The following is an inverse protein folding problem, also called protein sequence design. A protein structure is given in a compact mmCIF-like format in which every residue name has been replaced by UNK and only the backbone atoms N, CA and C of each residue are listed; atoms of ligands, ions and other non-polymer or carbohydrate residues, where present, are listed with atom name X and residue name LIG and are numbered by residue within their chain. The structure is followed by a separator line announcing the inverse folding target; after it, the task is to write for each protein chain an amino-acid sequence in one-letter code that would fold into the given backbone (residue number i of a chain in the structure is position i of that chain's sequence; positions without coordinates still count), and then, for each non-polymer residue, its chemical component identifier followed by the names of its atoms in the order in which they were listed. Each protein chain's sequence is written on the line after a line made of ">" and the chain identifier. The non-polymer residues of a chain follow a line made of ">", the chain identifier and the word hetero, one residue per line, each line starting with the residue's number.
data_IF_905304345246
#
_entry.id   IF_905304345246
#
_cell.length_a   1.000
_cell.length_b   1.000
_cell.length_c   1.000
_cell.angle_alpha   90.00
_cell.angle_beta   90.00
_cell.angle_gamma   90.00
#
_symmetry.space_group_name_H-M   'P 1'
#
loop_
_entity.id
_entity.type
_entity.pdbx_description
1 polymer ?
#
# COMPACT_ATOMS: atom_id res chain seq x y z
N UNK A 1 0.40 21.87 17.56
CA UNK A 1 -0.77 21.33 17.80
C UNK A 1 -0.64 19.88 17.62
N UNK A 2 -0.77 19.06 17.92
CA UNK A 2 -0.73 17.51 17.97
C UNK A 2 -1.82 16.80 17.09
N UNK A 3 -1.20 16.01 16.04
CA UNK A 3 -2.06 15.19 15.63
C UNK A 3 -1.79 14.04 16.06
N UNK A 4 -3.08 13.45 16.45
CA UNK A 4 -2.87 11.68 16.78
C UNK A 4 -3.33 10.41 15.85
N UNK A 5 -2.38 9.71 15.80
CA UNK A 5 -2.68 8.35 15.22
C UNK A 5 -3.55 7.04 15.96
N UNK A 6 -4.49 6.60 15.79
CA UNK A 6 -5.21 5.55 16.18
C UNK A 6 -5.20 4.27 14.91
N UNK A 7 -4.92 3.21 15.60
CA UNK A 7 -5.46 2.00 14.55
C UNK A 7 -5.99 0.94 15.39
N UNK A 8 -6.01 0.26 14.78
CA UNK A 8 -6.70 -1.30 15.81
C UNK A 8 -5.64 -2.46 15.63
N UNK A 9 -5.82 -3.47 16.71
CA UNK A 9 -5.15 -4.56 16.69
C UNK A 9 -4.73 -5.49 15.32
N UNK A 10 -5.64 -5.52 14.40
CA UNK A 10 -5.61 -6.43 12.77
C UNK A 10 -4.49 -5.15 11.99
N UNK A 11 -3.76 -4.40 12.70
CA UNK A 11 -2.69 -3.81 12.24
C UNK A 11 -1.63 -4.64 12.76
N UNK A 12 -1.36 -5.69 13.38
CA UNK A 12 -0.71 -6.20 13.93
C UNK A 12 0.96 -5.72 13.94
N UNK A 13 0.85 -3.98 14.70
CA UNK A 13 1.81 -3.45 15.15
C UNK A 13 2.41 -3.71 16.64
N UNK A 14 3.33 -4.77 16.50
CA UNK A 14 4.16 -4.61 17.64
C UNK A 14 3.53 -3.39 18.84
N UNK A 15 3.77 -4.22 20.44
CA UNK A 15 3.22 -2.93 21.03
C UNK A 15 4.07 -1.87 21.94
N UNK A 16 5.51 -2.73 21.63
CA UNK A 16 7.11 -1.45 21.88
C UNK A 16 6.84 -0.42 20.61
N UNK A 17 6.86 -1.12 19.55
CA UNK A 17 6.69 0.52 18.54
C UNK A 17 5.68 1.09 18.59
N UNK A 18 4.10 0.86 18.66
CA UNK A 18 3.18 1.56 18.81
C UNK A 18 3.68 2.75 19.96
N UNK A 19 3.89 2.04 21.04
CA UNK A 19 4.12 2.92 22.31
C UNK A 19 5.62 3.97 22.39
N UNK A 20 6.29 3.49 20.90
CA UNK A 20 7.40 4.62 20.92
C UNK A 20 7.07 5.34 19.53
N UNK A 21 6.00 5.21 18.85
CA UNK A 21 5.72 6.14 17.75
C UNK A 21 4.53 6.95 18.23
N UNK A 22 4.03 6.66 19.34
CA UNK A 22 2.99 7.36 19.76
C UNK A 22 1.40 6.90 19.17
N UNK A 23 1.76 5.92 19.20
CA UNK A 23 -0.05 5.41 17.57
C UNK A 23 -0.87 4.54 18.74
N UNK A 24 -1.79 5.21 18.80
CA UNK A 24 -2.58 4.67 19.72
C UNK A 24 -3.35 3.28 19.20
N UNK A 25 -3.28 1.76 19.73
CA UNK A 25 -3.81 0.48 19.35
C UNK A 25 -5.04 0.30 20.21
N UNK A 26 -6.53 0.23 19.22
CA UNK A 26 -7.76 -0.48 19.86
C UNK A 26 -7.96 -1.92 19.75
N UNK A 27 -8.17 -2.68 20.61
CA UNK A 27 -8.22 -4.11 20.87
C UNK A 27 -9.33 -4.62 20.03
N UNK A 28 -9.42 -4.87 18.99
CA UNK A 28 -10.43 -5.66 18.21
C UNK A 28 -11.23 -7.03 19.07
N UNK A 29 -12.15 -7.19 19.10
CA UNK A 29 -12.97 -8.31 20.05
C UNK A 29 -12.75 -9.63 19.60
N UNK A 30 -12.73 -10.32 20.64
CA UNK A 30 -12.36 -11.97 20.15
C UNK A 30 -13.24 -12.65 21.22
N UNK A 31 -14.29 -13.37 20.65
CA UNK A 31 -15.22 -14.59 21.88
C UNK A 31 -14.96 -15.85 21.50
N UNK A 32 -15.02 -16.74 22.29
CA UNK A 32 -15.11 -18.43 22.16
C UNK A 32 -13.74 -18.33 22.20
N UNK A 33 -13.67 -19.92 22.22
CA UNK A 33 -12.56 -20.56 22.43
C UNK A 33 -12.86 -22.16 21.14
N UNK A 34 -11.20 -22.18 21.19
CA UNK A 34 -10.89 -23.24 19.80
C UNK A 34 -11.45 -23.09 18.48
N UNK A 35 -12.16 -23.89 18.09
CA UNK A 35 -12.70 -23.73 16.90
C UNK A 35 -14.26 -22.53 16.55
N UNK A 36 -14.56 -22.27 17.80
CA UNK A 36 -15.81 -21.69 17.76
C UNK A 36 -15.53 -19.89 18.01
N UNK A 37 -14.06 -19.15 18.30
CA UNK A 37 -13.97 -18.14 17.80
C UNK A 37 -13.95 -17.64 17.16
N UNK A 38 -14.96 -16.51 17.42
CA UNK A 38 -15.66 -15.32 16.35
C UNK A 38 -14.83 -14.16 16.86
N UNK A 39 -15.14 -12.88 16.17
CA UNK A 39 -14.79 -11.78 16.01
C UNK A 39 -15.88 -9.95 16.01
N UNK A 40 -15.70 -9.48 16.57
CA UNK A 40 -16.43 -8.12 16.94
C UNK A 40 -15.61 -6.91 16.38
N UNK A 41 -15.81 -6.43 15.14
CA UNK A 41 -14.93 -4.70 15.48
C UNK A 41 -15.35 -3.94 16.40
N UNK A 42 -14.71 -2.96 16.49
CA UNK A 42 -15.10 -1.83 17.46
C UNK A 42 -16.61 -1.18 17.39
N UNK A 43 -16.90 -0.92 18.26
CA UNK A 43 -17.94 -0.28 18.29
C UNK A 43 -18.22 1.53 18.39
N UNK A 44 -19.07 2.19 17.59
CA UNK A 44 -19.35 3.63 17.43
C UNK A 44 -19.06 4.38 19.03
N UNK A 45 -19.49 4.09 20.04
CA UNK A 45 -19.74 4.39 21.76
C UNK A 45 -18.07 3.81 21.61
N UNK A 46 -17.56 3.00 21.61
CA UNK A 46 -15.90 2.70 22.01
C UNK A 46 -14.89 4.03 21.35
N UNK A 47 -15.23 3.93 20.11
CA UNK A 47 -14.11 4.88 18.88
C UNK A 47 -14.75 5.96 19.45
N UNK A 48 -15.32 6.54 19.69
CA UNK A 48 -16.36 8.00 20.00
C UNK A 48 -15.23 7.98 21.43
N UNK A 49 -15.25 7.44 22.18
CA UNK A 49 -15.01 7.76 24.04
C UNK A 49 -13.02 8.25 23.35
N UNK A 50 -12.50 6.37 22.82
CA UNK A 50 -11.18 7.19 21.96
C UNK A 50 -10.89 8.24 21.65
N UNK A 51 -11.59 8.51 20.24
CA UNK A 51 -11.42 10.18 19.93
C UNK A 51 -12.12 11.50 20.52
N UNK A 52 -12.25 11.32 21.42
CA UNK A 52 -12.81 12.39 22.80
C UNK A 52 -11.71 12.53 23.63
N UNK A 53 -11.04 11.08 23.93
CA UNK A 53 -9.94 11.46 25.08
C UNK A 53 -8.84 11.67 24.26
N UNK A 54 -8.37 11.41 22.96
CA UNK A 54 -7.86 12.10 22.09
C UNK A 54 -7.44 13.85 22.12
N UNK A 55 -8.92 14.07 21.92
CA UNK A 55 -9.19 15.30 21.96
C UNK A 55 -8.81 16.41 23.09
N UNK A 56 -9.32 15.85 24.39
CA UNK A 56 -9.46 16.15 25.89
C UNK A 56 -8.97 17.40 25.99
N UNK A 57 -7.85 17.71 25.20
CA UNK A 57 -6.83 18.90 25.56
C UNK A 57 -7.30 20.02 25.30
N UNK A 58 -8.13 20.18 24.18
CA UNK A 58 -8.34 21.47 23.26
C UNK A 58 -8.05 22.31 22.42
N UNK A 59 -6.29 21.76 22.59
CA UNK A 59 -5.30 22.00 21.66
C UNK A 59 -4.48 21.48 20.48
N UNK A 60 -5.42 19.86 19.91
CA UNK A 60 -4.95 18.91 19.42
C UNK A 60 -5.40 19.50 18.23
N UNK A 61 -4.82 19.14 17.21
CA UNK A 61 -5.23 19.20 15.52
C UNK A 61 -6.16 18.33 14.97
N UNK A 62 -5.98 16.84 15.69
CA UNK A 62 -7.10 15.62 15.05
C UNK A 62 -6.15 15.06 15.51
N UNK A 63 -7.14 13.48 14.86
CA UNK A 63 -7.05 12.09 14.66
C UNK A 63 -6.93 11.37 13.46
N UNK A 64 -5.96 10.64 12.55
CA UNK A 64 -5.67 10.14 11.88
C UNK A 64 -6.10 8.60 12.17
N UNK A 65 -7.09 8.00 11.63
CA UNK A 65 -7.63 6.82 12.20
C UNK A 65 -7.67 5.87 10.48
N UNK A 66 -7.12 5.00 11.09
CA UNK A 66 -6.52 4.09 9.75
C UNK A 66 -7.15 2.28 10.46
N UNK A 67 -8.17 2.10 10.23
CA UNK A 67 -8.55 1.06 10.20
C UNK A 67 -9.04 -0.52 9.27
N UNK A 68 -8.63 -1.46 9.50
CA UNK A 68 -9.12 -2.35 8.63
C UNK A 68 -10.26 -2.12 7.69
N UNK A 69 -9.77 -2.89 6.19
CA UNK A 69 -10.66 -2.43 5.36
C UNK A 69 -12.37 -2.62 5.73
N UNK A 70 -13.49 -1.70 4.97
CA UNK A 70 -14.74 -1.49 5.63
C UNK A 70 -14.99 -3.23 5.08
N UNK A 71 -14.90 -3.93 4.23
CA UNK A 71 -15.28 -5.15 3.75
C UNK A 71 -15.20 -6.37 4.42
N UNK A 72 -14.10 -5.87 5.67
CA UNK A 72 -13.73 -7.42 6.28
C UNK A 72 -13.92 -6.78 7.69
N UNK A 73 -14.48 -5.58 8.08
CA UNK A 73 -15.55 -5.18 9.38
C UNK A 73 -15.80 -4.04 9.60
N UNK A 74 -17.42 -4.22 10.16
CA UNK A 74 -17.56 -3.13 10.88
C UNK A 74 -17.18 -1.91 11.34
N UNK A 75 -15.86 -2.31 11.79
CA UNK A 75 -15.39 -1.20 12.40
C UNK A 75 -15.01 0.04 11.88
N UNK A 76 -14.84 0.35 10.51
CA UNK A 76 -14.37 1.40 9.39
C UNK A 76 -15.96 2.45 10.01
N UNK A 77 -17.12 1.89 9.38
CA UNK A 77 -18.43 2.02 9.37
C UNK A 77 -18.81 3.19 10.60
N UNK A 78 -18.55 2.32 12.12
CA UNK A 78 -18.18 2.56 13.28
C UNK A 78 -17.16 4.17 13.36
N UNK A 79 -16.20 3.67 13.11
CA UNK A 79 -15.23 5.03 12.82
C UNK A 79 -15.92 6.24 12.27
N UNK A 80 -16.72 6.27 11.19
CA UNK A 80 -16.98 7.20 10.38
C UNK A 80 -17.91 7.76 11.34
N UNK A 81 -18.91 7.01 11.83
CA UNK A 81 -19.62 7.25 12.38
C UNK A 81 -19.60 8.03 13.55
N UNK A 82 -18.64 7.63 14.40
CA UNK A 82 -17.67 7.96 15.96
C UNK A 82 -17.36 9.56 15.25
N UNK A 83 -16.45 9.44 14.62
CA UNK A 83 -15.85 10.80 13.36
C UNK A 83 -17.16 12.17 13.91
N UNK A 84 -17.98 11.94 13.04
CA UNK A 84 -19.27 13.15 12.79
C UNK A 84 -19.50 13.72 14.21
N UNK A 85 -18.94 13.09 15.08
CA UNK A 85 -19.18 13.86 16.39
C UNK A 85 -18.15 15.27 16.58
N UNK A 86 -17.18 14.98 15.45
CA UNK A 86 -15.58 15.64 16.11
C UNK A 86 -15.64 16.86 14.92
N UNK A 87 -16.52 18.14 14.49
CA UNK A 87 -16.48 18.52 13.58
C UNK A 87 -15.13 18.00 12.47
N UNK A 88 -14.81 17.43 11.91
CA UNK A 88 -14.16 17.25 11.15
C UNK A 88 -12.69 17.20 11.26
N UNK A 89 -12.43 16.77 12.71
CA UNK A 89 -10.99 16.71 13.64
C UNK A 89 -10.59 15.35 13.90
N UNK A 90 -11.59 14.24 13.37
CA UNK A 90 -11.18 12.77 13.12
C UNK A 90 -11.69 12.43 11.64
N UNK A 91 -10.31 12.27 11.11
CA UNK A 91 -10.11 11.27 9.28
C UNK A 91 -10.00 10.12 9.71
N UNK A 92 -11.38 9.41 9.03
CA UNK A 92 -11.10 7.77 9.20
C UNK A 92 -10.44 7.80 7.36
N UNK A 93 -9.69 7.01 7.69
CA UNK A 93 -9.14 6.12 6.18
C UNK A 93 -9.84 4.94 5.58
N UNK A 94 -10.55 4.64 4.03
CA UNK A 94 -10.82 3.65 3.70
C UNK A 94 -9.73 2.90 3.17
N UNK A 95 -9.19 2.09 4.00
CA UNK A 95 -7.80 1.59 3.99
C UNK A 95 -7.59 0.34 2.85
N UNK A 96 -8.55 -0.24 2.95
CA UNK A 96 -8.77 -1.50 1.67
C UNK A 96 -8.10 -2.41 2.07
N UNK A 97 -7.33 -2.51 2.70
CA UNK A 97 -6.13 -3.61 3.70
C UNK A 97 -6.20 -3.95 5.27
N UNK A 98 -5.40 -5.10 5.49
CA UNK A 98 -5.28 -5.24 6.71
C UNK A 98 -3.88 -5.05 7.36
N UNK A 99 -3.73 -5.80 8.28
CA UNK A 99 -2.20 -6.19 9.13
C UNK A 99 -1.04 -5.39 8.87
N UNK A 100 0.37 -4.99 8.24
CA UNK A 100 1.33 -4.33 8.60
C UNK A 100 1.65 -3.38 7.68
N UNK A 101 0.33 -3.64 6.75
CA UNK A 101 0.08 -2.80 5.52
C UNK A 101 -0.35 -0.91 6.42
N UNK A 102 -1.28 -1.44 7.23
CA UNK A 102 -2.22 -0.38 8.15
C UNK A 102 -0.94 0.22 9.29
N UNK A 103 0.07 -0.98 9.86
CA UNK A 103 1.03 -0.22 10.85
C UNK A 103 1.59 0.06 10.27
N UNK A 104 2.65 0.35 9.63
CA UNK A 104 3.14 0.89 8.46
C UNK A 104 2.62 2.81 8.09
N UNK A 105 1.44 2.46 7.84
CA UNK A 105 0.80 3.46 7.36
C UNK A 105 0.19 4.44 8.67
N UNK A 106 0.25 3.90 9.84
CA UNK A 106 0.21 4.71 11.05
C UNK A 106 1.84 5.18 11.29
N UNK A 107 2.61 4.60 11.42
CA UNK A 107 3.98 4.51 11.83
C UNK A 107 4.18 5.99 10.89
N UNK A 108 3.94 5.45 9.67
CA UNK A 108 4.37 7.26 8.87
C UNK A 108 3.27 8.18 9.16
N UNK A 109 2.23 8.13 9.21
CA UNK A 109 1.37 8.79 9.62
C UNK A 109 1.95 9.89 11.29
N UNK A 110 2.74 8.83 12.06
CA UNK A 110 3.24 9.17 13.08
C UNK A 110 4.34 10.22 13.32
N UNK A 111 4.82 9.47 12.29
CA UNK A 111 6.36 10.57 12.15
C UNK A 111 6.16 11.76 11.65
N UNK A 112 5.29 12.01 10.80
CA UNK A 112 4.45 13.13 10.04
C UNK A 112 3.84 14.20 11.35
N UNK A 113 3.13 13.39 12.16
CA UNK A 113 2.87 14.40 12.91
C UNK A 113 3.98 15.05 14.37
N UNK A 114 4.82 13.52 14.41
CA UNK A 114 6.05 14.01 15.36
C UNK A 114 6.65 15.03 14.80
N UNK A 115 6.90 15.60 13.16
CA UNK A 115 7.62 16.41 12.97
C UNK A 115 6.77 17.41 12.78
N UNK A 116 5.60 18.06 13.25
CA UNK A 116 4.67 19.03 13.37
C UNK A 116 3.94 19.23 12.15
N UNK A 117 3.58 18.03 11.19
CA UNK A 117 2.43 17.77 10.11
C UNK A 117 1.44 17.96 10.63
N UNK A 118 0.40 18.45 9.40
CA UNK A 118 -0.89 19.04 9.84
C UNK A 118 -1.87 17.41 9.53
N UNK A 119 -3.00 17.68 10.41
CA UNK A 119 -3.86 16.50 10.04
C UNK A 119 -4.13 16.28 8.39
N UNK A 120 -3.64 16.48 7.60
CA UNK A 120 -3.89 16.01 6.14
C UNK A 120 -2.43 15.66 5.51
N UNK A 121 -1.84 16.61 5.99
CA UNK A 121 0.13 15.38 5.83
C UNK A 121 -0.27 14.69 5.99
N UNK A 122 -0.22 14.66 7.71
CA UNK A 122 -0.18 12.45 7.91
C UNK A 122 -1.14 11.83 7.26
N UNK A 123 -2.69 12.34 6.82
CA UNK A 123 -3.51 11.12 6.68
C UNK A 123 -2.86 11.13 4.98
N UNK A 124 -2.37 11.72 4.35
CA UNK A 124 -1.34 11.73 2.93
C UNK A 124 -0.09 10.80 3.03
N UNK A 125 0.36 10.59 3.91
CA UNK A 125 1.43 10.26 4.27
C UNK A 125 1.36 8.36 4.34
N UNK A 126 0.44 8.14 5.14
CA UNK A 126 -0.16 7.04 5.35
C UNK A 126 -1.18 6.54 4.10
N UNK A 127 -1.97 7.51 3.66
CA UNK A 127 -2.40 6.89 2.30
C UNK A 127 -1.69 6.45 1.19
N UNK A 128 -0.57 7.20 1.17
CA UNK A 128 0.57 6.62 0.21
C UNK A 128 1.38 5.30 0.39
N UNK A 129 1.61 5.23 1.66
CA UNK A 129 2.05 3.83 2.07
C UNK A 129 1.52 2.90 1.75
N UNK A 130 -0.46 2.73 1.96
CA UNK A 130 -1.29 2.18 1.72
C UNK A 130 -0.90 1.88 -0.15
N UNK A 131 -1.53 2.97 -1.09
CA UNK A 131 -1.34 2.41 -2.34
C UNK A 131 -0.41 1.79 -2.70
N UNK A 132 0.42 2.17 -2.38
CA UNK A 132 2.23 1.61 -2.87
C UNK A 132 2.51 -0.05 -1.98
N UNK A 133 1.15 -0.10 -1.36
CA UNK A 133 1.57 -2.02 -0.11
C UNK A 133 1.58 -2.72 -0.71
N UNK A 134 1.83 -4.00 -0.67
CA UNK A 134 2.04 -5.16 -0.96
C UNK A 134 0.71 -6.00 0.51
N UNK A 135 0.42 -7.02 0.51
CA UNK A 135 -0.24 -8.15 1.13
C UNK A 135 -0.42 -9.09 0.85
N UNK A 136 0.53 -10.35 1.13
CA UNK A 136 0.18 -11.48 0.63
C UNK A 136 -0.18 -12.24 1.76
N UNK A 137 -1.01 -13.17 1.50
CA UNK A 137 -1.67 -14.23 3.13
C UNK A 137 -1.39 -15.17 2.26
N UNK A 138 -0.92 -16.61 3.12
CA UNK A 138 -0.55 -17.91 2.81
C UNK A 138 -1.95 -18.24 3.89
N UNK A 139 -2.54 -19.82 3.81
CA UNK A 139 -3.66 -20.16 4.44
C UNK A 139 -3.15 -21.48 4.42
N UNK A 140 -3.12 -22.43 5.61
CA UNK A 140 -3.11 -23.42 5.81
C UNK A 140 -4.52 -24.04 4.65
N UNK A 141 -5.49 -23.75 5.14
CA UNK A 141 -7.00 -24.07 5.19
C UNK A 141 -7.61 -22.68 5.06
N UNK A 142 -8.96 -23.10 4.00
CA UNK A 142 -9.29 -21.92 3.47
C UNK A 142 -11.02 -21.89 5.02
N UNK A 143 -10.59 -22.76 5.81
CA UNK A 143 -12.08 -22.67 6.61
C UNK A 143 -12.67 -22.22 7.91
N UNK A 144 -11.18 -21.23 8.53
CA UNK A 144 -11.65 -20.35 9.51
C UNK A 144 -11.84 -18.86 8.69
N UNK A 145 -11.50 -18.41 7.41
CA UNK A 145 -11.74 -17.71 6.25
C UNK A 145 -13.19 -17.51 6.18
N UNK A 146 -13.98 -18.94 5.44
CA UNK A 146 -15.05 -19.44 5.19
C UNK A 146 -15.84 -18.64 6.64
N UNK A 147 -16.02 -19.66 7.47
CA UNK A 147 -16.94 -19.84 8.57
C UNK A 147 -16.63 -18.09 9.44
N UNK A 148 -15.84 -17.21 8.88
CA UNK A 148 -16.21 -15.48 9.22
C UNK A 148 -16.61 -14.94 8.65
N UNK A 149 -17.38 -15.87 6.98
CA UNK A 149 -17.90 -15.07 5.83
C UNK A 149 -17.17 -13.82 5.58
N UNK A 150 -15.75 -13.97 5.71
CA UNK A 150 -15.32 -12.70 5.07
C UNK A 150 -14.63 -13.39 3.21
N UNK A 151 -14.60 -14.48 2.97
CA UNK A 151 -15.01 -15.22 1.67
C UNK A 151 -16.58 -14.60 1.22
N UNK A 152 -15.92 -13.34 0.21
CA UNK A 152 -17.26 -13.54 -0.86
C UNK A 152 -17.50 -14.35 -1.54
N UNK A 153 -19.43 -14.37 -1.69
CA UNK A 153 -19.78 -15.66 -2.42
C UNK A 153 -19.90 -15.23 -3.51
N UNK A 154 -19.38 -14.55 -3.81
CA UNK A 154 -19.44 -14.25 -5.59
C UNK A 154 -18.09 -14.71 -6.66
N UNK A 155 -16.92 -15.63 -5.49
CA UNK A 155 -16.01 -15.83 -5.91
C UNK A 155 -16.17 -17.16 -5.92
N UNK A 156 -16.87 -17.75 -7.34
CA UNK A 156 -16.68 -19.47 -7.23
C UNK A 156 -15.42 -19.90 -6.95
N UNK A 157 -14.42 -19.54 -6.58
CA UNK A 157 -12.82 -19.83 -6.74
C UNK A 157 -12.76 -21.11 -5.78
N UNK A 158 -13.42 -21.56 -5.05
CA UNK A 158 -13.00 -22.53 -3.65
C UNK A 158 -14.17 -23.57 -3.35
N UNK A 159 -15.06 -23.95 -4.40
CA UNK A 159 -16.21 -25.03 -3.92
C UNK A 159 -15.76 -26.42 -4.14
N UNK A 160 -14.44 -26.45 -4.96
CA UNK A 160 -13.77 -27.60 -5.29
C UNK A 160 -12.69 -28.36 -4.91
N UNK A 161 -11.96 -27.06 -3.83
CA UNK A 161 -10.28 -27.47 -3.76
C UNK A 161 -10.64 -27.14 -2.22
N UNK A 162 -10.33 -28.91 -1.78
CA UNK A 162 -10.02 -29.36 -0.19
C UNK A 162 -8.57 -29.59 -0.69
N UNK A 163 -7.79 -29.03 -1.65
CA UNK A 163 -6.37 -29.74 -1.85
C UNK A 163 -5.60 -28.75 -2.33
N UNK A 164 -5.91 -27.42 -2.17
CA UNK A 164 -5.03 -26.13 -2.60
C UNK A 164 -4.09 -25.51 -1.00
N UNK A 165 -3.53 -24.97 -1.69
CA UNK A 165 -2.81 -23.79 -0.66
C UNK A 165 -2.55 -22.80 -1.31
N UNK A 166 -3.42 -22.36 -1.09
CA UNK A 166 -3.62 -20.46 -1.37
C UNK A 166 -2.91 -19.42 -1.08
N UNK A 167 -2.21 -18.85 -2.26
CA UNK A 167 -1.84 -17.98 -1.42
C UNK A 167 -3.12 -16.56 -2.15
N UNK A 168 -3.37 -15.92 -0.83
CA UNK A 168 -4.54 -14.55 -0.86
C UNK A 168 -4.13 -13.32 -1.03
N UNK A 169 -5.26 -11.92 -1.37
CA UNK A 169 -4.47 -10.65 -1.34
C UNK A 169 -5.95 -9.98 -0.69
N UNK A 170 -5.77 -9.16 -0.85
CA UNK A 170 -6.87 -7.83 -0.50
C UNK A 170 -7.19 -7.29 -2.17
N UNK A 171 -7.99 -7.25 -2.85
CA UNK A 171 -8.14 -6.14 -4.18
C UNK A 171 -9.71 -5.83 -3.40
N UNK A 172 -9.96 -4.51 -3.87
CA UNK A 172 -10.80 -3.63 -3.12
C UNK A 172 -11.32 -4.04 -2.17
N UNK A 173 -10.52 -4.10 -1.48
CA UNK A 173 -10.84 -4.05 0.50
C UNK A 173 -11.31 -6.21 0.19
N UNK A 174 -11.64 -6.67 -0.28
CA UNK A 174 -11.92 -8.03 -0.30
C UNK A 174 -10.87 -9.12 -0.90
N UNK A 175 -10.96 -10.21 0.11
CA UNK A 175 -10.26 -11.73 -0.36
C UNK A 175 -10.55 -11.79 -1.48
N UNK A 176 -9.18 -11.79 -2.20
CA UNK A 176 -9.01 -12.34 -3.42
C UNK A 176 -8.09 -13.21 -3.60
N UNK A 177 -7.97 -13.94 -4.55
CA UNK A 177 -6.93 -14.82 -5.18
C UNK A 177 -5.59 -14.13 -5.62
N UNK A 178 -4.16 -14.67 -5.31
CA UNK A 178 -3.16 -14.47 -5.19
C UNK A 178 -2.25 -14.91 -6.59
N UNK A 179 -2.54 -16.39 -5.82
CA UNK A 179 -1.86 -17.64 -6.43
C UNK A 179 -2.08 -18.69 -5.96
N UNK A 180 -2.44 -19.69 -6.82
CA UNK A 180 -2.57 -20.78 -6.64
C UNK A 180 -1.34 -22.17 -6.01
N UNK A 181 -1.15 -22.75 -5.38
CA UNK A 181 0.33 -23.68 -4.89
C UNK A 181 -0.61 -25.03 -4.28
N UNK A 182 0.09 -26.22 -4.31
CA UNK A 182 -0.40 -27.52 -3.70
C UNK A 182 0.66 -27.60 -2.64
N UNK A 183 1.59 -27.20 -2.33
CA UNK A 183 2.26 -27.35 -0.99
C UNK A 183 2.81 -26.39 -0.21
N UNK A 184 3.05 -26.16 0.96
CA UNK A 184 3.56 -24.67 1.67
C UNK A 184 4.73 -24.72 1.38
N UNK A 185 5.62 -25.36 0.74
CA UNK A 185 7.65 -25.27 -0.01
C UNK A 185 7.12 -24.61 -1.04
N UNK A 186 5.69 -24.90 -2.21
CA UNK A 186 5.74 -23.80 -3.21
C UNK A 186 4.86 -22.85 -3.05
N UNK A 187 4.11 -22.65 -1.88
CA UNK A 187 3.77 -20.93 -1.49
C UNK A 187 4.89 -20.47 -0.98
N UNK A 188 5.95 -20.53 -0.18
CA UNK A 188 7.12 -19.87 0.49
C UNK A 188 8.29 -19.59 -0.95
N UNK A 189 8.08 -20.43 -1.61
CA UNK A 189 9.43 -20.02 -3.00
C UNK A 189 8.53 -19.20 -3.94
N UNK A 190 6.97 -19.28 -3.67
CA UNK A 190 6.41 -18.22 -4.89
C UNK A 190 6.14 -16.88 -4.02
N UNK A 191 6.27 -16.72 -2.52
CA UNK A 191 6.17 -15.40 -2.00
C UNK A 191 7.50 -14.97 -2.08
N UNK A 192 8.53 -15.72 -1.81
CA UNK A 192 10.07 -15.48 -1.70
C UNK A 192 10.13 -14.57 -3.37
N UNK A 193 9.77 -14.93 -4.26
CA UNK A 193 9.89 -14.28 -6.28
C UNK A 193 8.54 -13.20 -5.81
N UNK A 194 7.63 -12.82 -5.17
CA UNK A 194 6.62 -11.70 -5.34
C UNK A 194 7.33 -10.78 -4.35
N UNK A 195 8.43 -10.90 -3.39
CA UNK A 195 9.00 -10.05 -2.95
C UNK A 195 10.10 -9.58 -3.92
N UNK A 196 11.06 -10.31 -4.50
CA UNK A 196 12.04 -10.11 -5.25
C UNK A 196 11.21 -9.43 -6.21
N UNK A 197 9.85 -9.80 -7.16
CA UNK A 197 9.42 -8.92 -7.86
C UNK A 197 9.34 -7.43 -7.39
N UNK A 198 8.53 -7.13 -6.41
CA UNK A 198 8.89 -5.46 -5.51
C UNK A 198 10.36 -4.69 -5.93
N UNK A 199 11.50 -5.50 -5.26
CA UNK A 199 12.54 -5.22 -5.42
C UNK A 199 13.35 -4.96 -6.51
N UNK A 200 13.13 -6.02 -7.30
CA UNK A 200 13.61 -5.45 -9.01
C UNK A 200 12.83 -4.60 -9.46
N UNK A 201 11.35 -4.40 -9.55
CA UNK A 201 10.35 -3.12 -10.36
C UNK A 201 11.10 -1.49 -9.29
N UNK A 202 11.58 -2.02 -8.14
CA UNK A 202 11.92 -0.65 -7.40
C UNK A 202 13.17 -0.08 -8.01
N UNK A 203 14.26 -0.89 -8.33
CA UNK A 203 15.35 -0.63 -8.92
C UNK A 203 15.34 -0.16 -10.07
N UNK A 204 14.15 -0.81 -10.62
CA UNK A 204 14.27 -0.49 -12.18
C UNK A 204 13.51 0.62 -12.42
N UNK A 205 12.53 1.24 -11.61
CA UNK A 205 11.97 2.23 -11.51
C UNK A 205 12.83 3.74 -10.92
N UNK A 206 13.23 3.16 -10.15
CA UNK A 206 15.04 4.19 -9.84
C UNK A 206 15.71 4.58 -10.76
N UNK A 207 16.40 3.50 -11.38
CA UNK A 207 17.11 3.42 -12.27
C UNK A 207 16.36 4.09 -13.78
N UNK A 208 15.27 3.93 -13.96
CA UNK A 208 14.84 5.00 -15.39
C UNK A 208 14.61 5.85 -14.91
N UNK A 209 14.44 6.61 -13.61
CA UNK A 209 14.03 8.04 -13.40
C UNK A 209 15.11 8.65 -12.76
N UNK A 210 16.69 8.17 -13.01
CA UNK A 210 17.67 8.67 -12.65
C UNK A 210 17.93 8.81 -10.93
N UNK A 211 16.88 8.20 -10.53
CA UNK A 211 16.93 8.55 -8.41
C UNK A 211 17.39 7.21 -8.05
N UNK A 212 17.85 7.49 -6.38
CA UNK A 212 18.25 5.85 -5.82
C UNK A 212 17.14 5.05 -5.46
N UNK A 213 16.83 4.32 -5.94
CA UNK A 213 15.70 3.17 -5.21
C UNK A 213 15.34 3.43 -3.46
N UNK A 214 14.24 3.53 -3.36
CA UNK A 214 13.50 3.83 -2.21
C UNK A 214 14.12 2.59 -1.15
N UNK A 215 13.60 2.65 0.23
CA UNK A 215 14.08 1.42 0.91
C UNK A 215 12.83 0.93 1.15
N UNK A 216 12.50 -0.46 0.82
CA UNK A 216 11.87 -1.55 1.21
C UNK A 216 11.83 -1.81 2.08
N UNK A 217 10.32 -1.75 2.96
CA UNK A 217 10.31 -3.26 4.17
C UNK A 217 9.00 -4.22 4.20
N UNK A 218 9.78 -5.14 4.73
CA UNK A 218 9.19 -6.60 4.74
C UNK A 218 8.90 -6.95 6.08
N UNK A 219 7.45 -6.96 5.97
CA UNK A 219 7.27 -8.00 7.30
C UNK A 219 6.60 -9.27 7.32
N UNK A 220 7.52 -10.26 7.89
CA UNK A 220 6.41 -11.67 7.70
C UNK A 220 5.27 -11.82 9.13
N UNK A 221 4.47 -11.93 8.65
CA UNK A 221 3.47 -12.62 9.99
C UNK A 221 3.12 -13.77 10.28
N UNK A 222 3.39 -14.20 10.71
CA UNK A 222 3.13 -15.73 11.40
C UNK A 222 1.97 -15.87 12.42
N UNK A 223 1.52 -17.32 11.96
CA UNK A 223 0.71 -17.59 13.54
C UNK A 223 1.09 -19.18 13.50
N UNK A 224 1.62 -19.15 14.58
CA UNK A 224 2.16 -20.79 14.94
C UNK A 224 2.78 -21.55 14.26
N UNK A 225 3.78 -20.42 13.15
CA UNK A 225 4.88 -20.56 12.00
C UNK A 225 6.11 -20.32 12.17
N UNK A 226 6.73 -19.88 13.70
CA UNK A 226 7.98 -18.89 13.58
C UNK A 226 8.64 -19.79 12.75
N UNK A 227 9.23 -21.38 12.70
CA UNK A 227 10.12 -21.49 12.04
C UNK A 227 10.15 -21.79 10.59
N UNK A 228 8.63 -21.28 9.62
CA UNK A 228 8.48 -21.17 8.77
C UNK A 228 8.94 -19.70 8.70
N UNK A 229 8.42 -18.78 9.43
CA UNK A 229 8.90 -17.24 8.94
C UNK A 229 10.32 -17.32 8.75
N UNK A 230 11.13 -17.58 9.95
CA UNK A 230 12.31 -17.19 10.35
C UNK A 230 13.06 -17.91 8.50
N UNK A 231 12.69 -19.22 8.39
CA UNK A 231 13.36 -19.89 7.30
C UNK A 231 12.77 -18.80 5.59
N UNK A 232 11.45 -18.23 5.36
CA UNK A 232 11.07 -17.17 4.80
C UNK A 232 12.13 -16.09 4.60
N UNK A 233 12.12 -15.42 5.80
CA UNK A 233 13.07 -14.32 5.98
C UNK A 233 14.23 -14.48 5.11
N UNK A 234 14.93 -15.53 5.76
CA UNK A 234 16.28 -15.85 5.49
C UNK A 234 16.27 -16.31 3.83
N UNK A 235 15.44 -16.76 3.10
CA UNK A 235 15.34 -16.70 1.90
C UNK A 235 15.19 -15.84 0.63
N UNK A 236 14.18 -15.12 1.84
CA UNK A 236 14.32 -13.62 0.92
C UNK A 236 15.45 -13.00 1.13
N UNK A 237 16.52 -12.95 1.92
CA UNK A 237 17.48 -12.01 2.33
C UNK A 237 18.85 -12.83 1.41
N UNK A 238 19.10 -14.05 1.46
CA UNK A 238 19.91 -14.72 0.27
C UNK A 238 19.47 -14.39 -1.03
N UNK A 239 18.27 -14.11 -1.53
CA UNK A 239 17.58 -13.89 -2.53
C UNK A 239 18.24 -12.43 -2.86
N UNK A 240 17.83 -11.52 -2.10
CA UNK A 240 17.84 -10.03 -2.01
C UNK A 240 19.95 -9.65 -2.41
N UNK A 241 20.22 -10.79 -2.09
CA UNK A 241 21.73 -10.53 -1.47
C UNK A 241 22.57 -11.03 -2.96
N UNK A 242 21.74 -12.02 -3.15
CA UNK A 242 22.41 -12.51 -5.02
C UNK A 242 22.13 -11.86 -6.27
N UNK A 243 20.48 -10.56 -6.05
CA UNK A 243 20.32 -9.73 -6.81
C UNK A 243 21.43 -8.85 -6.57
N UNK A 244 21.84 -8.18 -5.46
CA UNK A 244 23.12 -7.43 -5.09
C UNK A 244 24.45 -8.06 -6.22
N UNK A 245 24.61 -8.66 -5.49
CA UNK A 245 26.13 -9.70 -6.41
C UNK A 245 25.93 -9.67 -7.70
N UNK A 246 25.06 -9.61 -7.96
CA UNK A 246 24.69 -9.78 -10.08
C UNK A 246 24.39 -8.55 -10.24
N UNK A 247 24.30 -7.60 -9.54
CA UNK A 247 23.77 -6.03 -10.09
C UNK A 247 25.28 -5.47 -10.54
N UNK A 248 26.40 -6.02 -9.15
CA UNK A 248 27.48 -5.14 -9.07
C UNK A 248 28.78 -5.96 -10.11
N UNK A 249 28.35 -7.11 -10.61
CA UNK A 249 29.08 -7.71 -11.61
C UNK A 249 29.32 -6.80 -13.00
N UNK A 250 30.63 -6.91 -13.57
CA UNK A 250 30.56 -6.25 -14.82
C UNK A 250 29.48 -6.83 -15.86
N UNK A 251 28.66 -7.93 -15.66
CA UNK A 251 28.33 -8.19 -16.69
C UNK A 251 26.95 -7.58 -16.58
N UNK A 252 26.41 -6.78 -15.96
CA UNK A 252 24.85 -6.23 -15.63
C UNK A 252 23.97 -7.24 -14.88
N UNK A 253 23.13 -6.55 -13.80
CA UNK A 253 21.92 -7.28 -13.13
C UNK A 253 21.32 -8.40 -13.74
N UNK A 254 21.98 -8.55 -15.05
CA UNK A 254 21.22 -9.81 -15.42
C UNK A 254 22.15 -11.00 -16.12
N UNK A 255 23.38 -11.04 -15.92
CA UNK A 255 23.98 -12.03 -16.13
C UNK A 255 24.34 -13.51 -15.20
N UNK A 256 23.80 -14.41 -16.23
CA UNK A 256 23.22 -15.67 -14.98
C UNK A 256 24.06 -16.96 -15.67
N UNK A 257 24.34 -17.35 -15.09
CA UNK A 257 25.03 -19.05 -15.25
C UNK A 257 24.91 -19.72 -16.21
N UNK A 258 25.18 -20.55 -16.90
CA UNK A 258 24.96 -21.16 -18.59
C UNK A 258 24.06 -22.24 -17.58
N UNK A 259 22.95 -23.03 -18.29
CA UNK A 259 22.75 -24.42 -18.15
C UNK A 259 21.17 -24.66 -18.08
N UNK A 260 20.52 -24.55 -19.81
CA UNK A 260 19.24 -24.87 -20.10
C UNK A 260 17.85 -24.06 -20.31
N UNK A 261 17.80 -23.28 -19.47
CA UNK A 261 16.43 -22.19 -18.88
C UNK A 261 16.41 -20.99 -20.28
N UNK A 262 16.83 -21.07 -21.01
CA UNK A 262 17.27 -19.67 -21.48
C UNK A 262 15.69 -19.52 -22.53
N UNK A 263 14.33 -20.26 -22.36
CA UNK A 263 13.53 -20.35 -23.26
C UNK A 263 12.11 -19.82 -22.56
N UNK A 264 12.00 -19.86 -20.81
CA UNK A 264 11.23 -19.16 -20.18
C UNK A 264 11.29 -17.40 -20.29
N UNK A 265 12.82 -17.58 -20.20
CA UNK A 265 13.35 -15.81 -19.49
C UNK A 265 12.96 -15.38 -21.06
N UNK A 266 13.35 -15.54 -22.06
CA UNK A 266 12.39 -14.88 -23.20
C UNK A 266 11.25 -14.47 -23.59
N UNK A 267 10.16 -15.42 -22.53
CA UNK A 267 9.04 -15.32 -22.30
C UNK A 267 8.34 -14.14 -21.53
N UNK A 268 9.29 -14.11 -20.19
CA UNK A 268 9.16 -12.92 -19.28
C UNK A 268 9.51 -11.72 -19.87
N UNK A 269 10.65 -11.99 -20.37
CA UNK A 269 11.29 -10.56 -20.89
C UNK A 269 10.67 -10.23 -22.40
N UNK A 270 10.21 -10.89 -23.06
CA UNK A 270 9.10 -10.17 -23.84
C UNK A 270 7.61 -9.49 -23.61
N UNK A 271 7.27 -10.47 -22.48
CA UNK A 271 5.81 -9.98 -21.98
C UNK A 271 6.57 -8.12 -20.94
N UNK A 272 7.64 -8.44 -20.57
CA UNK A 272 7.54 -7.07 -19.67
C UNK A 272 8.29 -5.95 -21.46
N UNK A 273 9.00 -6.25 -22.05
CA UNK A 273 9.33 -5.18 -23.31
C UNK A 273 7.72 -4.99 -23.45
N UNK A 274 6.90 -5.58 -23.88
CA UNK A 274 5.22 -5.49 -24.23
C UNK A 274 4.50 -4.57 -23.65
N UNK A 275 4.64 -4.82 -22.13
CA UNK A 275 3.90 -3.59 -21.17
C UNK A 275 4.59 -2.15 -20.76
N UNK A 276 5.90 -2.43 -20.86
CA UNK A 276 6.08 -1.01 -20.67
C UNK A 276 6.47 -0.41 -22.33
N UNK A 277 5.92 -1.10 -23.39
CA UNK A 277 6.01 -0.26 -25.25
C UNK A 277 4.46 -0.12 -24.62
N UNK A 278 3.44 -0.42 -23.97
CA UNK A 278 1.84 0.11 -23.64
C UNK A 278 1.97 1.05 -22.33
N UNK A 279 2.70 1.15 -21.35
CA UNK A 279 3.12 2.14 -20.40
C UNK A 279 3.24 3.36 -21.56
N UNK A 280 4.40 3.16 -22.36
CA UNK A 280 5.32 4.14 -22.70
C UNK A 280 3.90 5.06 -23.73
N UNK A 281 3.09 4.14 -24.59
CA UNK A 281 2.08 4.74 -25.59
C UNK A 281 0.86 5.37 -24.76
N UNK A 282 0.64 4.70 -23.49
CA UNK A 282 -0.37 5.53 -22.45
C UNK A 282 -0.13 6.68 -22.42
N UNK A 283 1.26 6.49 -21.66
CA UNK A 283 2.21 8.04 -21.38
C UNK A 283 2.22 8.81 -22.55
N UNK A 284 2.10 8.58 -23.97
CA UNK A 284 2.65 10.02 -25.16
C UNK A 284 0.88 10.39 -25.34
N UNK A 285 -0.15 8.91 -25.43
CA UNK A 285 -1.69 9.00 -25.50
C UNK A 285 -2.54 10.18 -24.51
N UNK A 286 -2.22 10.45 -23.62
CA UNK A 286 -2.39 11.01 -22.32
C UNK A 286 -1.50 12.59 -22.06
N UNK A 287 -0.06 12.94 -22.92
CA UNK A 287 0.23 13.93 -23.24
C UNK A 287 -1.01 14.91 -24.83
N UNK A 288 -0.41 13.91 -25.64
CA UNK A 288 -1.36 14.23 -26.92
C UNK A 288 -2.93 14.86 -26.63
N UNK A 289 -3.57 14.54 -25.68
CA UNK A 289 -4.85 14.75 -25.00
C UNK A 289 -4.96 15.94 -24.41
N UNK A 290 -3.59 15.55 -23.59
CA UNK A 290 -3.81 17.19 -22.61
C UNK A 290 -2.93 18.20 -23.18
N UNK A 291 -2.64 18.44 -24.58
CA UNK A 291 -2.31 19.18 -25.27
C UNK A 291 -3.20 19.86 -26.00
N UNK A 292 -4.20 18.71 -26.55
CA UNK A 292 -5.70 18.92 -27.23
C UNK A 292 -6.25 19.42 -26.32
N UNK A 293 -6.85 19.52 -25.50
CA UNK A 293 -7.74 19.86 -24.44
C UNK A 293 -7.80 21.02 -24.03
N UNK A 294 -6.31 21.14 -23.71
CA UNK A 294 -5.99 22.66 -23.52
C UNK A 294 -6.49 23.83 -24.54
N UNK A 295 -5.52 23.08 -25.94
CA UNK A 295 -6.15 23.71 -26.40
C UNK A 295 -6.86 24.54 -27.38
N UNK A 296 -8.33 23.19 -26.96
CA UNK A 296 -10.03 23.44 -27.31
C UNK A 296 -10.11 24.34 -26.20
N UNK A 297 -9.78 24.09 -25.00
CA UNK A 297 -10.48 24.99 -23.39
C UNK A 297 -10.35 26.56 -23.90
N UNK A 298 -8.88 26.60 -23.88
CA UNK A 298 -8.40 28.26 -24.82
C UNK A 298 -9.37 29.40 -25.84
N UNK A 299 -10.06 28.52 -26.61
CA UNK A 299 -10.31 28.78 -27.56
C UNK A 299 -12.35 29.02 -27.43
N UNK A 300 -12.33 27.99 -26.96
CA UNK A 300 -14.12 27.85 -26.23
C UNK A 300 -14.72 29.22 -25.62
N UNK A 301 -13.43 29.73 -24.70
CA UNK A 301 -13.56 30.75 -23.74
C UNK A 301 -13.87 32.21 -24.42
N UNK A 302 -13.33 32.20 -25.33
CA UNK A 302 -12.92 33.70 -25.97
C UNK A 302 -13.95 34.25 -27.45
N UNK A 303 -15.08 33.16 -27.52
CA UNK A 303 -15.66 33.12 -28.80
C UNK A 303 -17.70 32.93 -28.93
N UNK A 304 -18.10 33.04 -27.81
CA UNK A 304 -19.34 33.13 -27.57
C UNK A 304 -19.42 34.09 -26.09
N UNK A 305 -20.25 35.54 -27.12
CA UNK A 305 -20.71 36.58 -26.52
C UNK A 305 -20.78 37.60 -27.00
N UNK A 306 -20.35 38.27 -27.96
CA UNK A 306 -20.07 39.77 -28.33
C UNK A 306 -21.64 40.06 -29.56
N UNK A 307 -22.65 40.48 -28.50
CA UNK A 307 -23.60 41.46 -29.13
C UNK A 307 -24.75 41.78 -28.04
N UNK A 308 -24.69 43.10 -27.51
CA UNK A 308 -25.99 43.92 -27.30
C UNK A 308 -25.34 44.94 -26.25
N UNK A 309 -25.58 46.03 -26.54
CA UNK A 309 -25.96 47.71 -25.64
C UNK A 309 -25.68 47.49 -24.16
N UNK A 310 -24.98 48.11 -23.35
CA UNK A 310 -25.65 49.37 -22.85
C UNK A 310 -24.39 49.83 -21.47
N UNK A 311 -24.07 51.54 -21.67
CA UNK A 311 -23.88 52.50 -20.19
C UNK A 311 -22.98 51.97 -19.08
N UNK A 312 -22.29 52.55 -18.29
CA UNK A 312 -21.63 53.12 -17.19
C UNK A 312 -21.03 51.89 -16.33
N UNK A 313 -19.65 52.46 -16.17
CA UNK A 313 -19.07 53.09 -14.90
C UNK A 313 -18.32 52.05 -14.02
N UNK A 314 -17.22 52.16 -13.84
CA UNK A 314 -16.56 52.20 -12.28
C UNK A 314 -16.30 50.99 -11.24
N UNK A 315 -14.83 50.88 -11.20
CA UNK A 315 -14.24 50.39 -9.95
C UNK A 315 -14.75 48.51 -9.75
N UNK A 316 -13.69 47.69 -9.80
CA UNK A 316 -12.33 47.66 -9.16
C UNK A 316 -12.31 46.21 -8.78
N UNK A 317 -12.01 45.71 -8.94
CA UNK A 317 -11.16 44.29 -7.98
C UNK A 317 -10.01 43.67 -8.69
N UNK A 318 -9.25 43.57 -8.38
CA UNK A 318 -8.20 42.61 -8.65
C UNK A 318 -7.80 41.79 -7.98
N UNK A 319 -8.71 39.82 -8.40
CA UNK A 319 -7.67 38.80 -8.63
C UNK A 319 -6.59 38.23 -8.49
N UNK A 320 -5.72 38.16 -7.86
CA UNK A 320 -4.23 37.91 -8.13
C UNK A 320 -4.19 36.21 -8.69
N UNK A 321 -3.79 35.56 -9.34
CA UNK A 321 -3.75 34.39 -9.65
C UNK A 321 -2.53 34.28 -9.46
N UNK A 322 -2.69 33.27 -8.10
CA UNK A 322 -1.35 32.33 -8.13
C UNK A 322 -1.54 31.26 -8.29
N UNK A 323 -1.17 30.69 -9.88
CA UNK A 323 -1.28 29.54 -10.63
C UNK A 323 0.36 29.34 -11.55
N UNK A 324 0.56 30.40 -10.98
CA UNK A 324 2.29 30.33 -12.26
C UNK A 324 3.18 29.99 -11.85
N UNK A 325 3.65 29.28 -10.68
CA UNK A 325 5.08 29.15 -10.10
C UNK A 325 5.12 27.02 -10.33
N UNK A 326 4.16 26.66 -10.09
CA UNK A 326 4.03 25.14 -9.93
C UNK A 326 4.57 24.26 -10.96
N UNK A 327 4.45 24.72 -12.65
CA UNK A 327 3.94 24.02 -13.57
C UNK A 327 5.17 24.15 -14.68
N UNK A 328 6.56 24.87 -14.49
CA UNK A 328 7.90 24.69 -14.94
C UNK A 328 8.85 23.72 -14.79
N UNK A 329 8.43 23.49 -12.92
CA UNK A 329 9.78 22.77 -12.88
C UNK A 329 9.31 20.73 -13.38
N UNK A 330 8.01 20.27 -13.41
CA UNK A 330 7.56 19.18 -14.06
C UNK A 330 7.71 19.00 -15.34
N UNK A 331 8.15 19.78 -16.38
CA UNK A 331 8.33 19.63 -17.61
C UNK A 331 9.68 20.09 -18.11
N UNK A 332 10.70 20.56 -17.38
CA UNK A 332 11.87 20.17 -17.63
C UNK A 332 12.63 18.90 -17.27
N UNK A 333 12.29 18.20 -15.90
CA UNK A 333 12.58 17.12 -15.99
C UNK A 333 12.29 16.10 -16.93
N UNK A 334 10.93 15.78 -17.26
CA UNK A 334 10.37 15.11 -18.24
C UNK A 334 11.15 15.07 -19.74
N UNK A 335 11.92 15.85 -20.20
CA UNK A 335 12.87 16.28 -21.29
C UNK A 335 13.92 15.46 -21.12
N UNK A 336 14.55 15.56 -19.83
CA UNK A 336 15.72 14.95 -19.44
C UNK A 336 15.70 13.27 -19.57
N UNK A 337 14.82 12.66 -19.21
CA UNK A 337 14.18 11.36 -19.07
C UNK A 337 14.33 10.88 -20.50
N UNK A 338 13.49 11.69 -21.13
CA UNK A 338 13.64 11.09 -22.92
C UNK A 338 14.94 10.88 -23.73
N UNK A 339 16.63 10.79 -22.85
CA UNK A 339 18.09 11.04 -24.06
C UNK A 339 18.85 10.57 -23.17
N UNK A 340 18.41 10.01 -21.82
CA UNK A 340 19.34 8.70 -21.12
C UNK A 340 19.73 7.96 -21.54
N UNK A 341 20.45 7.36 -21.84
CA UNK A 341 21.36 6.43 -22.43
C UNK A 341 21.66 5.63 -21.19
N UNK A 342 19.92 4.41 -20.96
CA UNK A 342 20.48 3.85 -19.70
C UNK A 342 21.49 2.75 -19.77
N UNK A 343 22.27 2.93 -18.80
CA UNK A 343 23.34 1.09 -19.05
C UNK A 343 23.10 0.62 -17.96
N UNK A 344 22.35 -1.04 -18.31
CA UNK A 344 21.99 -1.76 -17.24
C UNK A 344 22.70 -1.72 -15.97
N UNK A 345 24.51 -1.93 -16.65
CA UNK A 345 24.94 -1.50 -15.67
C UNK A 345 25.10 -0.95 -14.27
N UNK A 346 23.70 0.10 -14.28
CA UNK A 346 24.06 1.39 -12.82
C UNK A 346 22.94 0.63 -12.20
N UNK A 347 22.30 -0.41 -12.13
CA UNK A 347 20.79 -0.83 -11.06
C UNK A 347 21.37 -0.46 -9.52
N UNK A 348 20.92 -0.10 -8.97
CA UNK A 348 21.28 0.10 -7.54
C UNK A 348 19.48 -0.81 -7.39
N UNK A 349 20.20 -2.11 -6.10
CA UNK A 349 19.26 -2.82 -5.49
C UNK A 349 19.12 -1.80 -4.22
N UNK A 350 17.50 -1.74 -4.29
CA UNK A 350 17.01 -1.36 -2.32
C UNK A 350 17.17 -1.94 -1.46
N UNK A 351 18.33 -1.23 -0.44
CA UNK A 351 17.89 -1.45 1.35
C UNK A 351 16.57 -2.00 1.51
N UNK A 352 16.43 -3.38 2.17
CA UNK A 352 15.49 -4.26 2.34
C UNK A 352 15.52 -4.35 3.62
N UNK A 353 14.83 -3.98 4.69
CA UNK A 353 14.79 -4.47 5.92
C UNK A 353 13.49 -5.74 6.32
N UNK A 354 13.95 -6.55 6.86
CA UNK A 354 12.88 -7.62 7.13
C UNK A 354 12.92 -7.72 8.71
N UNK A 355 11.18 -7.81 8.87
CA UNK A 355 10.73 -8.05 10.34
C UNK A 355 9.88 -8.78 10.43
N UNK A 356 9.96 -9.57 11.31
CA UNK A 356 8.83 -11.20 11.80
C UNK A 356 7.92 -10.10 12.81
N UNK A 357 6.86 -10.45 12.48
CA UNK A 357 5.14 -9.73 13.36
C UNK A 357 4.84 -11.21 13.68
N UNK A 358 4.05 -11.40 14.44
CA UNK A 358 3.29 -11.64 15.46
C UNK A 358 1.67 -11.85 14.46
N UNK A 359 0.77 -12.54 13.87
CA UNK A 359 -0.12 -11.78 13.48
C UNK A 359 -1.02 -11.96 14.61
N UNK A 360 -2.02 -10.93 14.75
CA UNK A 360 -3.09 -10.49 16.12
C UNK A 360 -3.93 -11.75 16.14
N UNK A 361 -4.95 -11.56 17.24
CA UNK A 361 -5.25 -12.50 18.22
C UNK A 361 -6.82 -12.69 17.15
N UNK A 362 -7.21 -11.35 16.50
CA UNK A 362 -8.41 -11.21 15.58
C UNK A 362 -8.10 -11.82 14.96
N UNK A 363 -6.87 -11.27 13.21
CA UNK A 363 -6.74 -11.99 12.73
C UNK A 363 -6.49 -13.46 12.54
N UNK A 364 -6.35 -14.11 13.81
CA UNK A 364 -5.28 -15.31 13.74
C UNK A 364 -7.00 -16.32 13.37
N UNK A 365 -7.88 -15.80 14.16
CA UNK A 365 -9.47 -16.41 14.20
C UNK A 365 -9.78 -16.49 12.80
N UNK A 366 -9.31 -15.85 11.84
CA UNK A 366 -9.54 -15.92 10.72
C UNK A 366 -8.99 -16.73 9.57
N UNK A 367 -7.60 -16.55 10.03
CA UNK A 367 -6.49 -16.45 9.07
C UNK A 367 -5.84 -18.17 9.18
N UNK A 368 -6.54 -18.87 10.63
CA UNK A 368 -6.11 -20.13 11.09
C UNK A 368 -4.64 -20.54 11.50
N UNK A 369 -4.22 -21.50 12.15
CA UNK A 369 -3.38 -21.97 12.34
C UNK A 369 -1.87 -22.06 11.33
N UNK A 370 -0.55 -21.84 11.45
CA UNK A 370 0.00 -22.36 10.15
C UNK A 370 0.15 -21.17 8.54
N UNK A 371 -0.76 -20.25 9.46
CA UNK A 371 -0.99 -18.86 8.50
C UNK A 371 0.20 -18.05 8.29
N UNK A 372 0.61 -17.47 7.10
CA UNK A 372 1.74 -16.55 6.99
C UNK A 372 0.95 -15.30 6.21
N UNK A 373 1.52 -14.41 6.53
CA UNK A 373 1.90 -13.22 5.74
C UNK A 373 2.84 -12.52 5.43
N UNK A 374 3.05 -11.66 4.23
CA UNK A 374 4.00 -11.15 4.02
C UNK A 374 3.53 -9.77 3.46
N UNK A 375 3.90 -8.69 4.01
CA UNK A 375 3.97 -7.35 3.91
C UNK A 375 4.84 -6.79 3.24
N UNK A 376 4.74 -6.05 2.26
CA UNK A 376 5.91 -4.91 1.15
C UNK A 376 5.33 -3.05 1.56
N UNK A 377 6.23 -2.61 1.76
CA UNK A 377 6.06 -1.27 1.47
C UNK A 377 7.13 -0.13 1.27
N UNK A 378 7.23 1.17 0.66
CA UNK A 378 8.34 1.82 0.08
C UNK A 378 8.45 2.83 1.49
N UNK A 379 9.38 3.15 1.80
CA UNK A 379 9.82 4.11 2.75
C UNK A 379 9.99 5.30 2.67
#
# INVERSE_FOLDING_TARGET
>A
MTVHVVTDSSSCLPKELAEQSKVSVLDLHTDGEGTDRTTAGLGALELTACYARLLERGGDAGVVAIHLSKELSATWSNAVSAAGIFDGKVRVMDTNTAGMVNGFAALKAAEIAQAGGSLEDCFRAAQRVIDESNLWLYVHRLDAIRKGGRLSTGQTLLTTALAIKPILRLEDGRIALAAKTRTQGKAMDKLVNMVTEVVIEEATRAAVRGESPRRIRVAVHENEAVDVAEKLIASMQERVEELRIHASSHDGPFAIPDGSEKKKERLILAKEKARIRDMVKAEKTKTDKVHTDKAKAQKVGTEQGKSGDHKDRSGGFQAVDASGVAQRDETESMESIAGTHYDPADIAIPDVEFSRIQISDVLSVHTGPSSIAVTTVFW
#
